data_IF_867918234742
#
_entry.id   IF_867918234742
#
_cell.length_a   1.000
_cell.length_b   1.000
_cell.length_c   1.000
_cell.angle_alpha   90.00
_cell.angle_beta   90.00
_cell.angle_gamma   90.00
#
_symmetry.space_group_name_H-M   'P 1'
#
loop_
_entity.id
_entity.type
_entity.pdbx_description
1 polymer ?
#
# COMPACT_ATOMS: atom_id res chain seq x y z
N UNK A 1 9.25 -6.95 -12.85
CA UNK A 1 9.34 -6.91 -11.40
C UNK A 1 8.02 -5.66 -11.38
N UNK A 2 7.31 -5.70 -9.78
CA UNK A 2 6.99 -5.09 -9.13
C UNK A 2 7.20 -3.69 -9.05
N UNK A 3 6.49 -2.50 -9.44
CA UNK A 3 7.43 -0.94 -9.35
C UNK A 3 6.87 -1.02 -7.77
N UNK A 4 8.09 -0.58 -6.74
CA UNK A 4 7.93 -0.26 -5.54
C UNK A 4 7.87 1.18 -5.25
N UNK A 5 8.60 2.37 -6.38
CA UNK A 5 8.74 3.97 -6.05
C UNK A 5 8.71 3.93 -7.58
N UNK A 6 8.61 5.80 -7.89
CA UNK A 6 9.10 6.42 -9.02
C UNK A 6 9.13 8.01 -8.34
N UNK A 7 10.12 8.62 -8.39
CA UNK A 7 10.73 9.90 -7.93
C UNK A 7 11.58 10.60 -8.74
N UNK A 8 10.58 11.57 -9.53
CA UNK A 8 11.67 12.15 -10.83
C UNK A 8 12.19 11.38 -11.79
N UNK A 9 13.57 11.37 -11.96
CA UNK A 9 14.24 10.03 -12.88
C UNK A 9 14.81 8.96 -12.30
N UNK A 10 14.00 8.52 -11.09
CA UNK A 10 14.68 7.26 -10.35
C UNK A 10 12.73 6.57 -10.11
N UNK A 11 13.58 5.18 -10.36
CA UNK A 11 12.41 3.99 -10.46
C UNK A 11 12.81 2.80 -9.27
N UNK A 12 12.02 2.15 -8.49
CA UNK A 12 12.67 1.44 -7.45
C UNK A 12 11.65 0.30 -8.24
N UNK A 13 12.60 -0.74 -8.81
CA UNK A 13 12.08 -2.11 -9.19
C UNK A 13 12.04 -3.16 -7.79
N UNK A 14 11.21 -3.65 -7.50
CA UNK A 14 11.23 -5.27 -6.99
C UNK A 14 12.38 -6.18 -7.75
N UNK A 15 13.23 -6.49 -6.94
CA UNK A 15 14.79 -7.74 -7.06
C UNK A 15 15.92 -6.68 -8.21
N UNK A 16 15.68 -5.36 -8.13
CA UNK A 16 16.41 -5.00 -8.98
C UNK A 16 17.16 -3.74 -8.48
N UNK A 17 16.10 -3.04 -7.19
CA UNK A 17 16.61 -1.93 -6.41
C UNK A 17 16.42 -0.15 -7.03
N UNK A 18 16.67 0.25 -6.95
CA UNK A 18 16.85 1.92 -7.58
C UNK A 18 17.37 2.12 -8.96
N UNK A 19 16.45 2.22 -9.84
CA UNK A 19 17.48 2.50 -11.05
C UNK A 19 16.83 3.87 -11.74
N UNK A 20 18.02 4.19 -12.44
CA UNK A 20 17.90 6.11 -13.31
C UNK A 20 17.35 5.79 -14.77
N UNK A 21 16.39 6.78 -15.02
CA UNK A 21 15.79 7.12 -16.21
C UNK A 21 16.64 7.42 -17.31
N UNK A 22 16.62 7.03 -18.54
CA UNK A 22 17.27 7.44 -19.50
C UNK A 22 16.85 8.63 -19.89
N UNK A 23 17.98 9.93 -20.48
CA UNK A 23 17.58 10.76 -20.79
C UNK A 23 16.31 10.97 -21.79
N UNK A 24 16.36 10.31 -22.50
CA UNK A 24 15.20 9.27 -23.74
C UNK A 24 14.17 8.44 -23.46
N UNK A 25 13.86 8.18 -22.06
CA UNK A 25 12.88 7.51 -21.64
C UNK A 25 11.59 7.66 -21.96
N UNK A 26 11.44 6.77 -22.19
CA UNK A 26 9.86 7.22 -22.94
C UNK A 26 8.87 5.16 -22.39
N UNK A 27 7.76 5.84 -22.30
CA UNK A 27 6.46 4.61 -21.64
C UNK A 27 5.30 4.54 -22.88
N UNK A 28 5.29 3.06 -23.22
CA UNK A 28 4.19 2.92 -24.06
C UNK A 28 2.86 2.09 -23.42
N UNK A 29 1.89 2.21 -23.87
CA UNK A 29 0.69 1.07 -23.42
C UNK A 29 0.77 -0.35 -24.92
N UNK A 30 0.38 -1.24 -24.45
CA UNK A 30 0.69 -2.13 -25.33
C UNK A 30 -0.85 -3.07 -25.49
N UNK A 31 -1.72 -2.85 -24.26
CA UNK A 31 -2.82 -3.46 -24.71
C UNK A 31 -3.92 -2.56 -25.17
N UNK A 32 -4.67 -3.19 -26.30
CA UNK A 32 -5.66 -2.05 -27.20
C UNK A 32 -4.74 -1.75 -28.27
N UNK A 33 -5.06 -0.03 -27.97
CA UNK A 33 -4.08 0.48 -29.42
C UNK A 33 -2.51 0.54 -28.54
N UNK A 34 -1.65 0.10 -29.65
CA UNK A 34 -0.30 1.03 -28.76
C UNK A 34 -0.17 2.31 -29.15
N UNK A 35 0.26 2.97 -28.00
CA UNK A 35 0.56 3.85 -28.02
C UNK A 35 1.04 4.79 -26.83
N UNK A 36 2.16 5.54 -27.70
CA UNK A 36 2.84 6.03 -26.22
C UNK A 36 2.13 6.93 -25.23
N UNK A 37 2.52 6.74 -24.34
CA UNK A 37 1.82 7.61 -23.09
C UNK A 37 3.26 8.44 -21.59
N UNK A 38 2.90 8.64 -21.06
CA UNK A 38 3.28 9.17 -19.50
C UNK A 38 3.75 8.67 -18.10
N UNK A 39 4.47 8.40 -17.54
CA UNK A 39 5.20 7.99 -16.76
C UNK A 39 4.35 8.24 -15.45
N UNK A 40 3.40 8.75 -15.27
CA UNK A 40 2.19 8.82 -14.33
C UNK A 40 1.17 7.66 -14.80
N UNK A 41 1.32 6.84 -15.61
CA UNK A 41 0.51 5.64 -16.05
C UNK A 41 1.27 4.92 -15.57
N UNK A 42 2.06 4.26 -14.89
CA UNK A 42 2.83 3.78 -14.37
C UNK A 42 2.56 3.41 -13.10
N UNK A 43 1.95 2.42 -12.70
CA UNK A 43 1.67 2.09 -11.26
C UNK A 43 2.19 1.64 -10.59
N UNK A 44 2.63 2.36 -9.34
CA UNK A 44 3.48 1.70 -7.99
C UNK A 44 2.01 0.33 -7.51
N UNK A 45 3.01 -0.28 -6.63
CA UNK A 45 2.57 -1.54 -6.41
C UNK A 45 1.95 -2.67 -7.36
N UNK A 46 2.52 -2.27 -8.37
CA UNK A 46 1.70 -3.07 -9.28
C UNK A 46 2.96 -3.89 -10.65
N UNK A 47 2.56 -5.14 -10.80
CA UNK A 47 3.20 -5.76 -11.79
C UNK A 47 2.86 -5.98 -13.24
N UNK A 48 2.46 -5.05 -13.75
CA UNK A 48 2.02 -4.75 -14.88
C UNK A 48 2.82 -4.11 -16.43
N UNK A 49 3.98 -3.49 -15.48
CA UNK A 49 4.69 -2.45 -16.30
C UNK A 49 6.32 -3.83 -16.56
N UNK A 50 6.45 -3.59 -18.18
CA UNK A 50 8.26 -4.27 -18.15
C UNK A 50 8.82 -3.29 -18.36
N UNK A 51 10.07 -3.23 -17.95
CA UNK A 51 10.66 -2.20 -18.23
C UNK A 51 12.07 -2.79 -18.91
N UNK A 52 12.54 -1.91 -19.77
CA UNK A 52 13.87 -1.89 -20.73
C UNK A 52 14.65 -1.84 -20.16
N UNK A 53 16.25 -2.46 -19.61
CA UNK A 53 17.15 -2.00 -18.83
C UNK A 53 18.35 -1.71 -19.62
N UNK A 54 19.29 -0.92 -20.25
CA UNK A 54 20.54 -1.00 -20.72
C UNK A 54 21.59 -0.50 -19.96
N UNK A 55 22.68 -1.70 -19.31
CA UNK A 55 23.58 -0.84 -18.30
C UNK A 55 22.52 -0.62 -16.84
N UNK A 56 22.68 0.85 -16.24
CA UNK A 56 22.06 0.63 -15.46
C UNK A 56 20.60 2.09 -15.11
N UNK A 57 20.52 1.89 -16.63
CA UNK A 57 19.56 2.98 -17.02
C UNK A 57 18.21 2.46 -17.60
N UNK A 58 16.94 2.61 -17.23
CA UNK A 58 15.77 2.37 -17.85
C UNK A 58 16.06 3.03 -19.05
N UNK A 59 15.52 2.65 -19.90
CA UNK A 59 15.72 3.17 -21.37
C UNK A 59 14.00 3.20 -21.86
N UNK A 60 13.10 2.10 -21.86
CA UNK A 60 12.06 2.39 -21.71
C UNK A 60 11.24 1.50 -20.50
N UNK A 61 9.94 1.83 -20.86
CA UNK A 61 8.39 1.20 -19.77
C UNK A 61 7.54 0.84 -21.13
N UNK A 62 6.84 -0.54 -20.65
CA UNK A 62 5.67 -1.15 -21.96
C UNK A 62 4.31 -1.50 -20.51
N UNK A 63 3.72 -1.02 -20.64
CA UNK A 63 2.21 -1.38 -19.84
C UNK A 63 1.73 -2.48 -20.27
N UNK A 64 2.26 -3.95 -20.74
CA UNK A 64 1.43 -4.91 -21.09
C UNK A 64 0.24 -5.06 -20.75
N UNK A 65 -0.09 -4.74 -19.61
CA UNK A 65 -1.85 -5.76 -19.19
C UNK A 65 -2.84 -4.05 -18.56
N UNK A 66 -4.05 -4.17 -18.67
CA UNK A 66 -4.43 -3.40 -18.33
C UNK A 66 -4.84 -3.68 -17.00
N UNK A 67 -4.79 -3.07 -15.89
CA UNK A 67 -4.73 -2.49 -14.09
C UNK A 67 -6.22 -3.74 -13.77
N UNK A 68 -5.76 -4.52 -12.68
CA UNK A 68 -7.16 -5.00 -11.94
C UNK A 68 -6.17 -4.64 -10.62
N UNK A 69 -7.61 -3.50 -9.91
CA UNK A 69 -7.30 -2.94 -9.11
C UNK A 69 -7.64 -4.21 -7.62
N UNK A 70 -6.43 -5.08 -7.30
CA UNK A 70 -6.33 -5.90 -6.51
C UNK A 70 -6.06 -5.23 -5.46
N UNK A 71 -5.02 -4.63 -5.05
CA UNK A 71 -4.24 -4.21 -3.45
C UNK A 71 -4.08 -2.50 -4.13
N UNK A 72 -4.34 -2.04 -2.20
CA UNK A 72 -4.05 -0.83 -2.16
C UNK A 72 -2.52 -0.44 -1.10
N UNK A 73 -2.05 0.63 -1.51
CA UNK A 73 -0.95 0.66 -0.60
C UNK A 73 -1.18 2.02 0.39
N UNK A 74 -0.88 1.91 1.21
CA UNK A 74 -1.61 3.22 2.10
C UNK A 74 -0.26 2.85 3.35
N UNK A 75 0.03 4.66 2.88
CA UNK A 75 1.13 4.94 3.90
C UNK A 75 0.61 5.27 5.35
N UNK A 76 1.19 4.50 6.70
CA UNK A 76 0.55 4.53 8.00
C UNK A 76 1.52 5.80 8.41
N UNK A 77 0.72 6.59 8.89
CA UNK A 77 0.98 7.86 9.68
C UNK A 77 1.45 7.72 10.93
N UNK A 78 2.08 8.46 11.42
CA UNK A 78 2.62 8.71 13.36
C UNK A 78 1.03 8.95 13.84
N UNK A 79 1.10 8.69 15.08
CA UNK A 79 0.26 8.87 16.24
C UNK A 79 -0.47 10.53 16.02
N UNK A 80 -1.85 10.88 15.61
CA UNK A 80 -2.54 11.94 15.44
C UNK A 80 -2.35 12.37 14.19
N UNK A 81 -2.09 11.40 13.01
CA UNK A 81 -1.60 11.67 11.18
C UNK A 81 -0.60 13.27 11.23
N UNK A 82 0.22 13.41 12.26
CA UNK A 82 1.51 14.16 12.50
C UNK A 82 2.80 14.55 10.95
N UNK A 83 2.99 13.20 10.74
CA UNK A 83 4.27 12.60 9.97
C UNK A 83 3.83 12.09 9.32
N UNK A 84 4.60 11.77 7.70
CA UNK A 84 4.98 10.20 7.16
C UNK A 84 6.15 9.74 7.79
N UNK A 85 7.13 10.16 8.60
CA UNK A 85 8.71 10.14 8.75
C UNK A 85 8.15 9.28 10.53
N UNK A 86 9.17 8.18 10.73
CA UNK A 86 9.13 7.73 11.87
C UNK A 86 10.32 7.49 12.43
N UNK A 87 10.46 7.79 13.81
CA UNK A 87 11.84 7.43 14.17
C UNK A 87 12.27 5.79 14.00
N UNK A 88 11.39 5.34 14.77
CA UNK A 88 11.03 3.43 14.48
C UNK A 88 9.91 3.02 13.86
N UNK A 89 9.91 2.17 14.04
CA UNK A 89 8.84 0.66 13.87
C UNK A 89 9.00 -0.58 14.27
N UNK A 90 7.73 -0.79 15.52
CA UNK A 90 8.00 -1.87 16.40
C UNK A 90 6.92 -2.76 15.86
N UNK A 91 6.94 -3.62 15.79
CA UNK A 91 5.64 -4.44 15.13
C UNK A 91 5.63 -5.81 16.14
N UNK A 92 4.70 -6.38 15.96
CA UNK A 92 4.15 -7.91 16.33
C UNK A 92 2.94 -8.51 15.50
N UNK A 93 2.85 -9.79 16.23
CA UNK A 93 1.46 -10.35 14.76
C UNK A 93 0.27 -11.28 15.70
N UNK A 94 -0.93 -11.16 15.30
CA UNK A 94 -1.37 -12.01 16.42
C UNK A 94 -1.53 -13.60 15.47
N UNK A 95 -0.40 -14.22 14.97
CA UNK A 95 0.09 -15.27 14.64
C UNK A 95 1.51 -14.82 13.95
N UNK A 96 2.01 -16.10 14.05
CA UNK A 96 3.89 -16.23 12.87
C UNK A 96 3.68 -15.14 11.89
N UNK A 97 5.21 -14.70 12.06
CA UNK A 97 5.39 -13.97 10.79
C UNK A 97 6.46 -13.82 10.25
N UNK A 98 7.04 -13.64 9.39
CA UNK A 98 8.06 -13.09 8.27
C UNK A 98 8.61 -11.77 8.26
N UNK A 99 9.76 -11.67 8.44
CA UNK A 99 10.39 -10.45 8.32
C UNK A 99 11.37 -10.74 7.01
N UNK A 100 11.33 -10.17 6.01
CA UNK A 100 12.11 -10.19 4.87
C UNK A 100 12.92 -9.16 4.37
N UNK A 101 13.87 -8.90 4.08
CA UNK A 101 15.10 -8.46 3.86
C UNK A 101 16.25 -8.66 3.08
N UNK A 102 16.30 -7.98 1.81
CA UNK A 102 17.15 -8.73 0.69
C UNK A 102 16.98 -10.07 0.43
N UNK A 103 17.39 -11.22 0.55
CA UNK A 103 17.64 -12.48 0.90
C UNK A 103 17.19 -13.20 1.83
N UNK A 104 17.50 -12.75 2.95
CA UNK A 104 17.01 -12.98 4.47
C UNK A 104 15.36 -12.96 4.73
N UNK A 105 15.25 -14.16 5.48
CA UNK A 105 13.79 -14.38 5.78
C UNK A 105 14.18 -15.03 7.37
N UNK A 106 13.60 -13.81 8.27
CA UNK A 106 13.64 -14.72 9.55
C UNK A 106 12.00 -14.71 10.09
N UNK A 107 11.93 -16.03 10.73
CA UNK A 107 10.14 -16.28 11.00
C UNK A 107 10.21 -15.95 12.63
N UNK A 108 9.53 -15.21 12.92
CA UNK A 108 9.03 -15.00 14.19
C UNK A 108 7.79 -15.56 15.13
N UNK A 109 7.52 -15.71 16.12
CA UNK A 109 6.36 -16.03 16.65
C UNK A 109 5.55 -14.74 16.90
N UNK A 110 4.41 -14.70 16.76
CA UNK A 110 3.39 -13.86 17.02
C UNK A 110 3.36 -12.51 18.42
N UNK A 111 4.00 -13.28 19.41
CA UNK A 111 4.05 -12.57 20.34
C UNK A 111 5.23 -11.44 20.68
N UNK A 112 6.42 -12.36 19.48
CA UNK A 112 8.08 -11.70 19.37
C UNK A 112 7.70 -10.28 18.82
N UNK A 113 8.44 -9.43 19.54
CA UNK A 113 7.92 -7.68 19.13
C UNK A 113 9.95 -7.67 18.18
N UNK A 114 9.40 -7.18 16.88
CA UNK A 114 10.44 -6.72 16.32
C UNK A 114 10.49 -5.12 16.27
N UNK A 115 11.92 -4.34 16.43
CA UNK A 115 12.30 -3.11 16.30
C UNK A 115 13.02 -2.62 15.36
N UNK A 116 12.45 -2.19 14.41
CA UNK A 116 13.34 -1.38 13.24
C UNK A 116 13.96 0.31 13.63
N UNK A 117 15.16 0.42 13.85
CA UNK A 117 15.24 1.92 14.20
C UNK A 117 16.12 2.31 12.18
N UNK A 118 16.21 3.39 11.93
CA UNK A 118 16.91 3.75 10.68
C UNK A 118 18.51 3.02 10.76
N UNK A 119 19.33 2.83 11.32
CA UNK A 119 20.72 2.39 11.68
C UNK A 119 20.64 0.71 11.50
N UNK A 120 19.29 0.48 12.03
CA UNK A 120 19.02 -1.48 11.86
C UNK A 120 19.78 -2.49 10.43
N UNK A 121 20.61 -3.10 10.96
CA UNK A 121 20.78 -4.01 10.01
C UNK A 121 19.94 -4.24 8.82
N UNK A 122 18.53 -4.35 8.99
CA UNK A 122 17.61 -5.10 8.05
C UNK A 122 18.01 -3.74 6.84
N UNK A 123 17.83 -2.72 6.61
CA UNK A 123 17.46 -1.89 6.32
C UNK A 123 18.79 -1.42 4.97
N UNK A 124 19.90 -1.87 5.32
CA UNK A 124 21.27 -2.20 4.84
C UNK A 124 21.17 -2.78 3.19
N UNK A 125 20.36 -3.30 2.72
CA UNK A 125 19.61 -3.79 1.30
C UNK A 125 18.34 -3.57 1.13
N UNK A 126 18.05 -2.48 1.43
CA UNK A 126 16.61 -2.26 0.75
C UNK A 126 15.00 -2.25 1.77
N UNK A 127 14.20 -2.17 1.20
CA UNK A 127 12.98 -2.51 2.12
C UNK A 127 12.69 -3.28 2.69
N UNK A 128 11.93 -3.51 3.60
CA UNK A 128 11.83 -4.88 4.59
C UNK A 128 10.11 -4.63 4.06
N UNK A 129 9.86 -6.35 4.39
CA UNK A 129 8.82 -6.66 3.79
C UNK A 129 8.39 -7.48 5.38
N UNK A 130 7.02 -7.24 5.83
CA UNK A 130 6.71 -8.26 6.52
C UNK A 130 5.77 -8.56 6.36
N UNK A 131 5.07 -10.19 6.70
CA UNK A 131 3.87 -10.81 6.27
C UNK A 131 4.07 -11.35 6.88
N UNK A 132 2.43 -12.31 7.49
CA UNK A 132 1.96 -13.22 8.27
C UNK A 132 1.79 -14.83 7.53
N UNK A 133 2.19 -15.54 8.21
CA UNK A 133 2.06 -16.87 8.01
C UNK A 133 1.07 -17.33 7.27
N UNK A 134 -0.30 -16.82 8.22
CA UNK A 134 -1.61 -16.95 8.01
C UNK A 134 -2.11 -15.73 7.39
N UNK A 135 -2.49 -15.46 6.37
CA UNK A 135 -3.41 -14.49 6.23
C UNK A 135 -4.48 -13.70 6.95
N UNK A 136 -4.86 -14.73 7.87
CA UNK A 136 -6.01 -14.02 8.34
C UNK A 136 -5.79 -13.15 9.50
N UNK A 137 -4.39 -13.62 10.05
CA UNK A 137 -3.63 -12.50 11.27
C UNK A 137 -3.10 -11.42 10.95
N UNK A 138 -2.96 -10.76 11.50
CA UNK A 138 -2.65 -9.44 11.66
C UNK A 138 -1.44 -8.54 12.02
N UNK A 139 -0.76 -7.90 11.57
CA UNK A 139 0.27 -6.92 12.25
C UNK A 139 -0.49 -5.77 12.69
N UNK A 140 0.31 -5.34 14.23
CA UNK A 140 0.19 -4.28 15.19
C UNK A 140 1.45 -3.71 15.11
N UNK A 141 1.27 -2.28 14.65
CA UNK A 141 2.22 -1.47 15.16
C UNK A 141 2.23 -0.45 16.14
N UNK A 142 3.05 -0.84 17.15
CA UNK A 142 3.57 -0.90 18.20
C UNK A 142 3.69 0.97 18.33
N UNK A 143 4.20 1.30 18.42
CA UNK A 143 4.53 2.69 18.10
C UNK A 143 3.54 3.69 17.39
N UNK A 144 2.52 3.40 17.13
CA UNK A 144 1.35 4.17 16.39
C UNK A 144 0.08 3.94 17.37
N UNK A 145 -0.80 5.14 18.10
CA UNK A 145 -1.80 5.06 18.56
C UNK A 145 -3.06 5.93 17.22
N UNK A 146 -4.14 4.84 17.38
CA UNK A 146 -5.44 5.12 17.12
C UNK A 146 -6.55 5.45 18.26
N UNK A 147 -7.48 5.59 17.91
CA UNK A 147 -8.89 6.27 18.78
C UNK A 147 -8.79 4.74 19.67
N UNK A 148 -8.61 3.69 19.30
CA UNK A 148 -8.62 2.44 20.08
C UNK A 148 -7.24 1.38 20.37
N UNK A 149 -6.68 2.25 20.33
CA UNK A 149 -4.67 1.97 20.39
C UNK A 149 -3.90 1.59 19.47
N UNK A 150 -3.08 0.38 19.72
CA UNK A 150 -2.31 0.18 18.46
C UNK A 150 -2.86 -0.34 17.94
N UNK A 151 -3.27 0.37 16.50
CA UNK A 151 -3.14 -0.84 15.07
C UNK A 151 -3.25 -1.88 14.64
N UNK A 152 -4.07 -2.59 14.18
CA UNK A 152 -4.01 -3.58 13.56
C UNK A 152 -3.88 -3.98 12.29
N UNK A 153 -3.32 -4.58 10.85
CA UNK A 153 -3.19 -4.33 9.66
C UNK A 153 -3.36 -5.99 9.21
N UNK A 154 -4.40 -5.86 7.94
CA UNK A 154 -4.24 -7.10 7.69
C UNK A 154 -3.67 -6.59 6.10
N UNK A 155 -2.72 -7.99 5.47
CA UNK A 155 -1.84 -7.67 4.38
C UNK A 155 -0.85 -7.65 4.53
N UNK A 156 0.37 -6.67 3.74
CA UNK A 156 1.57 -7.03 4.45
C UNK A 156 2.43 -5.60 4.55
N UNK A 157 3.10 -5.59 5.83
CA UNK A 157 3.62 -4.41 5.55
C UNK A 157 5.01 -3.95 5.11
N UNK A 158 5.01 -2.94 4.64
CA UNK A 158 6.15 -2.53 3.97
C UNK A 158 7.32 -1.32 4.89
N UNK A 159 9.00 -1.41 5.01
CA UNK A 159 9.19 -0.13 5.95
C UNK A 159 10.38 0.11 4.87
N UNK A 160 10.27 1.09 4.65
CA UNK A 160 11.66 1.61 3.69
C UNK A 160 11.99 3.00 4.40
N UNK A 161 13.26 3.17 4.51
CA UNK A 161 14.58 4.08 4.76
C UNK A 161 14.30 5.29 3.80
N UNK A 162 13.89 6.83 3.99
CA UNK A 162 14.41 8.04 3.50
C UNK A 162 15.01 9.09 4.63
N UNK A 163 15.74 9.59 3.65
CA UNK A 163 16.61 11.06 4.43
C UNK A 163 15.83 11.63 5.80
N UNK A 164 14.54 11.95 5.74
CA UNK A 164 13.94 12.16 6.92
C UNK A 164 13.21 11.02 7.99
N UNK A 165 13.23 9.47 8.00
CA UNK A 165 13.04 8.59 8.53
C UNK A 165 12.13 7.74 7.89
N UNK A 166 11.99 6.52 8.87
CA UNK A 166 11.00 5.28 8.44
C UNK A 166 9.76 5.55 7.53
N UNK A 167 9.18 4.98 6.72
CA UNK A 167 8.14 4.99 6.17
C UNK A 167 7.36 3.93 6.72
N UNK A 168 6.30 3.83 6.67
CA UNK A 168 5.58 2.66 6.57
C UNK A 168 4.42 1.76 5.63
N UNK A 169 4.55 1.25 4.94
CA UNK A 169 3.71 1.11 3.67
C UNK A 169 2.73 0.21 4.22
N UNK A 170 1.37 0.22 4.43
CA UNK A 170 0.42 -1.29 4.41
C UNK A 170 0.17 -1.56 2.70
N UNK A 171 0.13 -2.70 2.62
CA UNK A 171 0.00 -3.36 0.99
C UNK A 171 -1.21 -4.21 1.61
N UNK A 172 -2.73 -3.90 0.98
CA UNK A 172 -3.57 -4.82 1.57
C UNK A 172 -4.43 -4.92 0.46
N UNK A 173 -5.03 -6.16 0.10
CA UNK A 173 -6.35 -6.16 -0.75
C UNK A 173 -7.42 -5.06 -0.46
N UNK A 174 -8.25 -4.67 -1.74
CA UNK A 174 -8.93 -3.43 -1.32
C UNK A 174 -9.93 -3.87 -0.48
N UNK A 175 -10.69 -4.65 -0.97
CA UNK A 175 -11.92 -5.05 0.02
C UNK A 175 -11.55 -5.14 1.52
N UNK A 176 -10.26 -5.76 1.93
CA UNK A 176 -10.15 -5.89 3.14
C UNK A 176 -9.13 -4.47 3.28
N UNK A 177 -9.23 -3.58 3.00
CA UNK A 177 -8.91 -2.13 3.82
C UNK A 177 -10.11 -1.16 3.67
N UNK A 178 -11.18 -1.66 2.96
CA UNK A 178 -12.81 -1.02 3.18
C UNK A 178 -13.19 -2.05 4.33
N UNK A 179 -12.93 -2.95 4.82
CA UNK A 179 -13.40 -3.24 6.21
C UNK A 179 -12.68 -2.52 7.65
N UNK A 180 -11.73 -1.81 7.72
CA UNK A 180 -10.94 -0.62 8.38
C UNK A 180 -11.79 0.95 7.98
N UNK A 181 -11.95 1.12 6.84
CA UNK A 181 -12.62 2.10 6.29
C UNK A 181 -13.63 2.63 6.67
N UNK A 182 -14.53 1.68 6.07
CA UNK A 182 -15.96 1.82 6.41
C UNK A 182 -16.58 2.20 8.15
N UNK A 183 -16.02 1.29 8.50
CA UNK A 183 -16.09 1.95 10.04
C UNK A 183 -15.39 3.29 11.00
N UNK A 184 -14.48 3.79 10.04
CA UNK A 184 -13.85 4.84 10.28
C UNK A 184 -14.41 6.04 9.50
N UNK A 185 -15.28 5.78 8.59
CA UNK A 185 -15.80 7.16 8.21
C UNK A 185 -17.35 7.03 8.60
N UNK A 186 -18.07 5.76 8.74
CA UNK A 186 -19.26 5.67 8.90
C UNK A 186 -19.70 5.46 10.31
N UNK A 187 -20.74 5.45 11.72
CA UNK A 187 -20.63 4.77 12.46
C UNK A 187 -21.50 3.56 11.93
N UNK A 188 -21.16 2.68 12.86
CA UNK A 188 -21.97 1.17 12.63
C UNK A 188 -23.53 0.96 12.92
N UNK A 189 -23.96 2.09 14.17
CA UNK A 189 -25.09 2.47 14.18
C UNK A 189 -26.15 3.01 13.47
N UNK A 190 -25.75 3.18 11.78
CA UNK A 190 -26.57 3.75 10.92
C UNK A 190 -26.79 2.96 10.19
N UNK A 191 -26.85 1.24 10.88
CA UNK A 191 -26.91 -0.03 10.05
C UNK A 191 -26.73 -0.19 8.65
N UNK A 192 -26.70 -1.73 8.58
CA UNK A 192 -26.28 -2.48 7.09
C UNK A 192 -26.17 -1.66 5.87
N UNK A 193 -27.36 -1.43 5.66
CA UNK A 193 -27.53 -0.75 4.36
C UNK A 193 -27.06 0.74 4.51
N UNK A 194 -26.73 1.58 5.32
CA UNK A 194 -25.90 2.47 5.13
C UNK A 194 -24.64 2.43 5.16
N UNK A 195 -23.78 1.07 5.53
CA UNK A 195 -22.62 0.59 5.60
C UNK A 195 -22.26 0.71 4.08
N UNK A 196 -23.46 -0.10 3.37
CA UNK A 196 -23.01 -0.95 2.11
C UNK A 196 -23.23 0.19 1.28
N UNK A 197 -23.81 1.33 1.38
CA UNK A 197 -23.75 2.91 0.18
C UNK A 197 -22.49 3.09 1.28
N UNK A 198 -21.56 3.52 2.04
CA UNK A 198 -20.23 3.92 2.59
C UNK A 198 -19.18 2.67 1.57
N UNK A 199 -19.65 1.64 1.45
CA UNK A 199 -18.72 0.17 0.94
C UNK A 199 -18.37 0.77 -0.60
N UNK A 200 -19.55 1.12 -1.04
CA UNK A 200 -19.55 1.58 -2.92
C UNK A 200 -18.64 2.91 -3.16
N UNK A 201 -19.31 3.69 -2.36
CA UNK A 201 -18.57 4.87 -2.20
C UNK A 201 -16.99 5.07 -2.30
N UNK A 202 -16.56 4.39 -0.98
CA UNK A 202 -15.44 4.19 -0.44
C UNK A 202 -14.64 3.49 -1.42
N UNK A 203 -14.86 2.36 -1.61
CA UNK A 203 -14.33 1.71 -3.02
C UNK A 203 -14.11 2.37 -4.21
N UNK A 204 -15.19 3.31 -4.74
CA UNK A 204 -15.30 4.04 -5.52
C UNK A 204 -13.92 5.26 -5.67
N UNK A 205 -13.80 6.13 -4.48
CA UNK A 205 -12.74 7.08 -4.46
C UNK A 205 -11.22 5.70 -3.99
N UNK A 206 -11.40 4.30 -3.12
CA UNK A 206 -10.08 4.16 -3.45
C UNK A 206 -9.35 3.90 -5.04
N UNK A 207 -10.23 2.93 -6.17
CA UNK A 207 -9.90 2.82 -7.48
C UNK A 207 -9.51 4.01 -8.14
N UNK A 208 -9.74 5.28 -7.47
CA UNK A 208 -10.01 6.98 -8.19
C UNK A 208 -8.66 7.17 -7.89
N UNK A 209 -8.19 6.75 -6.62
CA UNK A 209 -6.55 6.87 -6.12
C UNK A 209 -5.69 5.96 -6.43
N UNK A 210 -5.80 5.34 -7.02
CA UNK A 210 -5.03 4.55 -7.32
C UNK A 210 -4.02 4.58 -8.22
N UNK A 211 -4.76 5.37 -9.21
CA UNK A 211 -4.85 6.05 -10.63
C UNK A 211 -3.91 7.20 -10.50
N UNK A 212 -3.90 7.73 -9.39
CA UNK A 212 -3.54 9.26 -9.41
C UNK A 212 -1.74 9.24 -8.32
N UNK A 213 -0.78 8.24 -8.51
CA UNK A 213 0.55 7.92 -7.98
C UNK A 213 0.71 9.17 -6.88
N UNK A 214 0.17 9.76 -5.92
CA UNK A 214 -0.27 10.23 -4.85
C UNK A 214 1.20 10.47 -4.77
N UNK A 215 1.32 9.59 -3.84
CA UNK A 215 2.29 8.79 -2.83
C UNK A 215 3.78 7.89 -3.67
N UNK A 216 3.78 8.02 -5.37
CA UNK A 216 4.56 7.04 -5.70
C UNK A 216 6.09 7.56 -5.43
N UNK A 217 6.53 9.04 -5.01
CA UNK A 217 7.64 8.72 -4.11
C UNK A 217 8.13 8.28 -3.37
N UNK A 218 6.88 7.65 -2.29
CA UNK A 218 7.27 6.56 -1.30
C UNK A 218 7.18 5.09 -1.65
N UNK A 219 6.02 4.86 -2.75
CA UNK A 219 5.66 3.27 -2.82
C UNK A 219 4.33 3.24 -2.60
N UNK A 220 3.45 4.12 -2.14
CA UNK A 220 1.85 4.34 -1.84
C UNK A 220 1.22 5.35 -2.78
N UNK A 221 -0.22 4.79 -2.49
CA UNK A 221 -1.17 5.36 -3.45
C UNK A 221 -2.06 7.03 -2.40
N UNK A 222 -2.04 6.34 -1.24
CA UNK A 222 -2.77 6.91 -0.29
C UNK A 222 -2.49 7.13 1.09
N UNK A 223 -2.49 8.23 2.08
CA UNK A 223 -2.31 7.81 3.88
C UNK A 223 -3.36 7.92 4.44
N UNK A 224 -3.02 7.25 5.59
CA UNK A 224 -4.49 6.98 6.42
C UNK A 224 -5.15 7.70 7.17
N UNK A 225 -4.78 9.29 6.83
CA UNK A 225 -5.41 10.25 7.09
C UNK A 225 -6.84 10.47 6.55
N UNK A 226 -7.27 11.84 7.02
CA UNK A 226 -8.17 12.68 6.15
C UNK A 226 -7.82 13.23 5.08
N UNK A 227 -6.90 13.18 5.24
CA UNK A 227 -6.20 13.74 3.43
C UNK A 227 -7.11 12.73 2.30
N UNK A 228 -7.14 11.98 2.92
CA UNK A 228 -7.73 10.58 1.94
C UNK A 228 -9.06 9.87 2.27
N UNK A 229 -9.17 8.63 2.80
CA UNK A 229 -9.58 8.15 3.77
C UNK A 229 -9.20 7.41 5.14
N UNK A 230 -9.91 7.72 5.83
CA UNK A 230 -9.76 7.50 6.88
C UNK A 230 -9.06 6.01 7.62
N UNK A 231 -8.21 5.25 7.53
CA UNK A 231 -7.83 4.14 7.82
C UNK A 231 -7.95 3.20 8.97
N UNK A 232 -8.54 2.61 9.51
CA UNK A 232 -8.10 1.71 10.90
C UNK A 232 -7.70 2.95 11.97
N UNK A 233 -9.00 4.00 12.29
CA UNK A 233 -8.73 4.51 13.49
C UNK A 233 -10.32 3.94 14.37
N UNK A 234 -11.01 3.49 13.41
CA UNK A 234 -11.84 2.59 14.13
C UNK A 234 -11.60 0.87 14.02
N UNK A 235 -11.72 -0.03 14.58
CA UNK A 235 -11.66 -1.37 14.82
C UNK A 235 -12.42 -1.81 13.67
N UNK A 236 -12.00 -3.05 13.25
CA UNK A 236 -13.05 -3.47 11.76
C UNK A 236 -14.07 -4.12 12.85
N UNK A 237 -15.40 -4.11 12.21
CA UNK A 237 -16.87 -4.49 12.62
C UNK A 237 -17.47 -5.72 11.87
N UNK A 238 -18.26 -6.64 11.90
CA UNK A 238 -18.73 -7.45 11.62
C UNK A 238 -19.53 -7.04 10.88
N UNK A 239 -20.46 -5.90 11.12
CA UNK A 239 -21.36 -5.47 10.17
C UNK A 239 -20.56 -4.66 9.13
N UNK A 240 -19.74 -3.96 9.47
CA UNK A 240 -18.50 -3.04 8.13
C UNK A 240 -18.26 -4.49 6.97
N UNK A 241 -17.63 -5.19 7.53
CA UNK A 241 -17.26 -6.58 6.63
C UNK A 241 -18.26 -7.23 6.35
N UNK A 242 -19.42 -7.47 6.83
CA UNK A 242 -20.95 -7.77 6.26
C UNK A 242 -21.46 -7.11 4.80
N UNK A 243 -21.49 -5.11 5.07
CA UNK A 243 -21.67 -4.67 4.55
C UNK A 243 -20.37 -4.38 2.78
N UNK A 244 -19.16 -4.51 2.97
CA UNK A 244 -18.39 -4.83 2.28
C UNK A 244 -18.49 -6.00 1.39
N UNK A 245 -18.52 -7.41 2.50
CA UNK A 245 -19.07 -8.60 1.57
C UNK A 245 -20.03 -8.40 0.79
N UNK A 246 -20.98 -7.94 0.96
CA UNK A 246 -22.57 -8.13 -0.05
C UNK A 246 -22.49 -6.84 -1.10
N UNK A 247 -21.73 -6.30 -1.10
CA UNK A 247 -21.40 -5.56 -1.87
C UNK A 247 -19.93 -5.39 -2.34
N UNK A 248 -19.41 -6.30 -2.53
CA UNK A 248 -18.01 -6.98 -3.04
C UNK A 248 -18.04 -6.26 -4.70
N UNK A 249 -17.11 -5.93 -5.20
CA UNK A 249 -16.76 -5.13 -6.71
C UNK A 249 -18.13 -4.25 -6.91
N UNK A 250 -18.70 -3.54 -6.47
CA UNK A 250 -19.73 -2.73 -6.73
C UNK A 250 -18.99 -0.87 -6.84
N UNK A 251 -18.77 -0.07 -7.61
CA UNK A 251 -18.34 0.82 -7.41
C UNK A 251 -19.36 2.08 -8.26
N UNK A 252 -19.26 3.19 -8.31
CA UNK A 252 -20.43 4.32 -8.49
C UNK A 252 -19.84 4.31 -10.03
N UNK A 253 -20.58 4.40 -11.17
CA UNK A 253 -20.41 4.81 -12.28
C UNK A 253 -21.41 6.35 -12.49
N UNK A 254 -21.08 6.90 -13.37
CA UNK A 254 -21.19 8.22 -14.33
C UNK A 254 -21.87 8.06 -15.48
N UNK A 255 -22.48 8.04 -16.59
CA UNK A 255 -22.64 7.94 -18.14
C UNK A 255 -22.00 6.51 -18.48
N UNK A 256 -21.82 5.74 -17.35
CA UNK A 256 -21.19 4.46 -18.48
C UNK A 256 -19.90 4.32 -17.76
N UNK A 257 -18.92 5.18 -16.98
CA UNK A 257 -17.59 5.77 -16.41
C UNK A 257 -17.17 5.51 -15.48
#
# INVERSE_FOLDING_TARGET
GKVLMIDGDKVELENYGVLYLDDNFHVYTTYGIIEETDIENILVGYNITDFVIAGKKVCAAVISEPMVADNIRVMIMTTGFTSLFHERVSVKATGDYIVKYGDVEEVHKGTEIVDIYPESGYLSMGRISITTVNKEDKITILNVNKSYGNPSYRGDIEIALYDEGLVIINEVPIEEYLYAVVPSEMPVRFGVEALKVQAVCARSYAYKQLMNNSYGKYGAHVDDSVNFQVYNNVEEKDDSIRAVKETYGQVEAFNGK
#
